data_IF_743331435027
#
_entry.id   IF_743331435027
#
_cell.length_a   1.000
_cell.length_b   1.000
_cell.length_c   1.000
_cell.angle_alpha   90.00
_cell.angle_beta   90.00
_cell.angle_gamma   90.00
#
_symmetry.space_group_name_H-M   'P 1'
#
loop_
_entity.id
_entity.type
_entity.pdbx_description
1 polymer ?
#
# COMPACT_ATOMS: atom_id res chain seq x y z
N UNK A 1 -32.56 -7.49 47.99
CA UNK A 1 -32.04 -6.25 47.22
C UNK A 1 -31.63 -6.71 45.65
N UNK A 2 -32.14 -6.17 44.85
CA UNK A 2 -31.52 -6.60 43.51
C UNK A 2 -30.47 -5.16 42.69
N UNK A 3 -29.42 -5.82 42.68
CA UNK A 3 -28.20 -5.30 41.66
C UNK A 3 -28.10 -6.24 41.00
N UNK A 4 -28.88 -5.50 39.74
CA UNK A 4 -28.55 -6.35 38.28
C UNK A 4 -29.14 -5.43 37.19
N UNK A 5 -28.24 -4.38 37.34
CA UNK A 5 -28.20 -3.69 36.25
C UNK A 5 -28.48 -4.28 34.44
N UNK A 6 -29.63 -3.82 34.10
CA UNK A 6 -29.51 -4.22 32.48
C UNK A 6 -29.21 -3.40 32.15
N UNK A 7 -27.06 -3.87 31.85
CA UNK A 7 -26.49 -3.79 30.56
C UNK A 7 -27.37 -4.18 29.17
N UNK A 8 -27.56 -3.38 28.65
CA UNK A 8 -28.39 -3.95 27.03
C UNK A 8 -27.01 -3.69 26.32
N UNK A 9 -26.15 -5.04 25.82
CA UNK A 9 -25.53 -5.29 24.99
C UNK A 9 -26.32 -5.14 23.59
N UNK A 10 -25.29 -3.67 22.38
CA UNK A 10 -25.32 -3.31 21.72
C UNK A 10 -24.68 -4.60 20.24
N UNK A 11 -25.16 -5.06 19.76
CA UNK A 11 -24.61 -5.49 19.08
C UNK A 11 -24.31 -4.88 17.52
N UNK A 12 -23.33 -4.90 17.40
CA UNK A 12 -22.44 -4.03 16.25
C UNK A 12 -21.87 -4.93 15.27
N UNK A 13 -22.22 -4.81 14.24
CA UNK A 13 -21.89 -5.78 12.86
C UNK A 13 -21.75 -4.79 11.59
N UNK A 14 -20.97 -4.60 10.60
CA UNK A 14 -20.51 -3.95 9.68
C UNK A 14 -19.54 -4.73 8.57
N UNK A 15 -20.23 -4.69 7.63
CA UNK A 15 -20.00 -5.01 6.29
C UNK A 15 -18.78 -4.68 5.75
N UNK A 16 -17.53 -5.07 5.71
CA UNK A 16 -15.98 -4.43 5.53
C UNK A 16 -15.67 -3.64 4.14
N UNK A 17 -16.61 -4.53 3.11
CA UNK A 17 -16.38 -4.91 1.91
C UNK A 17 -16.36 -3.88 1.14
N UNK A 18 -18.00 -3.64 1.70
CA UNK A 18 -19.01 -2.27 1.48
C UNK A 18 -17.76 -0.89 2.01
N UNK A 19 -17.74 -1.32 3.30
CA UNK A 19 -16.86 -0.08 4.24
C UNK A 19 -15.71 0.47 3.14
N UNK A 20 -14.89 -0.72 2.73
CA UNK A 20 -13.82 -0.45 2.07
C UNK A 20 -13.80 0.06 0.50
N UNK A 21 -14.94 -0.64 -0.21
CA UNK A 21 -15.41 0.09 -1.34
C UNK A 21 -15.52 1.82 -1.29
N UNK A 22 -16.60 1.91 -0.38
CA UNK A 22 -16.43 3.73 -0.02
C UNK A 22 -15.49 4.41 0.19
N UNK A 23 -14.29 3.36 1.11
CA UNK A 23 -13.09 4.52 1.82
C UNK A 23 -12.60 4.28 0.19
N UNK A 24 -12.08 3.60 -0.43
CA UNK A 24 -11.81 4.15 -1.46
C UNK A 24 -12.28 4.63 -2.82
N UNK A 25 -13.72 4.65 -3.29
CA UNK A 25 -14.02 6.11 -3.58
C UNK A 25 -14.34 7.34 -3.17
N UNK A 26 -14.22 7.75 -1.75
CA UNK A 26 -13.99 8.89 -1.18
C UNK A 26 -12.15 9.57 -1.50
N UNK A 27 -11.48 8.34 -1.85
CA UNK A 27 -9.98 8.42 -1.89
C UNK A 27 -9.97 8.95 -3.48
N UNK A 28 -10.98 7.92 -4.31
CA UNK A 28 -10.15 8.61 -5.89
C UNK A 28 -11.05 10.07 -6.10
N UNK A 29 -12.19 10.48 -5.81
CA UNK A 29 -12.96 11.28 -5.47
C UNK A 29 -11.79 12.63 -4.79
N UNK A 30 -11.17 12.59 -4.21
CA UNK A 30 -10.30 13.61 -3.45
C UNK A 30 -9.08 13.34 -4.20
N UNK A 31 -8.98 12.95 -5.04
CA UNK A 31 -7.85 13.17 -6.04
C UNK A 31 -7.80 13.49 -7.41
N UNK A 32 -9.08 13.59 -7.45
CA UNK A 32 -9.74 14.42 -8.59
C UNK A 32 -9.69 14.01 -9.84
N UNK A 33 -10.49 14.61 -10.93
CA UNK A 33 -10.50 14.74 -11.99
C UNK A 33 -9.01 14.43 -12.94
N UNK A 34 -8.28 15.34 -12.58
CA UNK A 34 -6.90 15.51 -13.17
C UNK A 34 -5.87 14.68 -12.90
N UNK A 35 -5.75 13.74 -11.87
CA UNK A 35 -5.42 12.88 -11.16
C UNK A 35 -5.24 11.72 -12.61
N UNK A 36 -3.94 11.33 -12.96
CA UNK A 36 -3.99 9.95 -13.85
C UNK A 36 -2.51 9.04 -12.85
N UNK A 37 -3.19 8.23 -12.86
CA UNK A 37 -2.55 6.96 -12.12
C UNK A 37 -1.22 6.43 -12.85
N UNK A 38 -1.84 6.22 -13.70
CA UNK A 38 -0.52 5.81 -14.97
C UNK A 38 0.98 6.99 -14.70
N UNK A 39 0.44 8.06 -14.73
CA UNK A 39 1.66 8.91 -14.54
C UNK A 39 2.15 8.73 -12.89
N UNK A 40 1.61 8.65 -12.04
CA UNK A 40 1.62 9.06 -10.53
C UNK A 40 2.70 7.39 -10.57
N UNK A 41 2.27 6.27 -11.28
CA UNK A 41 3.11 4.97 -10.72
C UNK A 41 4.36 4.98 -11.78
N UNK A 42 4.31 6.01 -12.72
CA UNK A 42 5.57 6.01 -13.53
C UNK A 42 6.64 7.03 -12.76
N UNK A 43 6.31 7.67 -12.11
CA UNK A 43 6.87 8.92 -11.41
C UNK A 43 7.51 8.26 -9.96
N UNK A 44 6.63 7.10 -9.93
CA UNK A 44 7.04 6.85 -8.63
C UNK A 44 8.42 5.48 -9.17
N UNK A 45 7.89 4.52 -9.87
CA UNK A 45 8.87 3.85 -10.70
C UNK A 45 10.07 4.74 -10.91
N UNK A 46 10.37 6.12 -11.56
CA UNK A 46 11.66 6.41 -11.32
C UNK A 46 11.86 7.00 -10.21
N UNK A 47 11.54 7.52 -9.37
CA UNK A 47 11.80 7.88 -7.98
C UNK A 47 12.89 6.54 -7.09
N UNK A 48 12.03 5.53 -7.25
CA UNK A 48 12.43 4.46 -7.15
C UNK A 48 14.28 4.03 -7.46
N UNK A 49 13.89 3.88 -8.88
CA UNK A 49 15.17 3.92 -9.18
C UNK A 49 16.54 5.04 -9.31
N UNK A 50 15.68 6.01 -8.94
CA UNK A 50 16.99 7.07 -8.16
C UNK A 50 17.61 6.85 -6.76
N UNK A 51 16.90 6.04 -5.81
CA UNK A 51 17.46 6.03 -4.54
C UNK A 51 17.86 4.74 -5.09
N UNK A 52 18.34 4.00 -5.87
CA UNK A 52 19.44 3.23 -5.39
C UNK A 52 20.04 3.24 -7.28
N UNK A 53 20.60 4.44 -8.05
CA UNK A 53 21.35 4.73 -8.73
C UNK A 53 22.24 4.93 -8.57
N UNK A 54 23.06 5.25 -7.72
CA UNK A 54 24.63 5.21 -7.51
C UNK A 54 24.88 4.21 -6.37
N UNK A 55 24.33 2.94 -5.80
CA UNK A 55 25.51 2.05 -5.15
C UNK A 55 26.49 1.31 -5.63
N UNK A 56 27.50 1.42 -4.99
CA UNK A 56 28.98 1.05 -4.69
C UNK A 56 28.47 -0.42 -5.15
N UNK A 57 29.06 -1.17 -5.39
CA UNK A 57 29.50 -2.95 -5.63
C UNK A 57 28.81 -3.16 -4.49
N UNK A 58 29.45 -2.85 -3.54
CA UNK A 58 28.92 -4.04 -1.95
C UNK A 58 27.71 -3.87 -1.58
N UNK A 59 27.01 -2.22 -1.55
CA UNK A 59 25.63 -1.79 -2.14
C UNK A 59 24.69 -2.54 -2.60
N UNK A 60 25.26 -2.55 -3.86
CA UNK A 60 24.78 -3.37 -4.85
C UNK A 60 24.53 -5.16 -4.34
N UNK A 61 25.59 -5.40 -3.88
CA UNK A 61 25.67 -7.25 -3.21
C UNK A 61 24.39 -6.87 -1.99
N UNK A 62 24.37 -5.97 -1.39
CA UNK A 62 23.37 -5.83 -0.36
C UNK A 62 21.67 -6.01 -0.44
N UNK A 63 21.75 -5.08 -1.41
CA UNK A 63 20.23 -4.79 -2.06
C UNK A 63 19.82 -5.59 -3.05
N UNK A 64 20.72 -6.60 -3.54
CA UNK A 64 20.20 -7.74 -4.15
C UNK A 64 19.80 -9.13 -3.34
N UNK A 65 20.86 -8.70 -2.47
CA UNK A 65 20.39 -9.97 -1.06
C UNK A 65 19.05 -9.69 0.11
N UNK A 66 18.41 -8.41 -0.11
CA UNK A 66 17.41 -7.78 0.61
C UNK A 66 16.15 -8.15 -0.67
N UNK A 67 16.49 -8.17 -1.62
CA UNK A 67 15.67 -8.30 -2.93
C UNK A 67 15.11 -10.17 -2.72
N UNK A 68 16.10 -10.82 -2.84
CA UNK A 68 16.34 -11.99 -2.25
C UNK A 68 15.43 -12.51 -1.22
N UNK A 69 15.79 -11.68 -0.06
CA UNK A 69 15.23 -12.06 1.37
C UNK A 69 13.75 -11.53 1.63
N UNK A 70 13.28 -11.00 -0.08
CA UNK A 70 11.99 -10.16 0.14
C UNK A 70 11.63 -8.98 1.32
N UNK A 71 13.05 -8.48 1.80
CA UNK A 71 12.75 -7.66 2.37
C UNK A 71 12.93 -5.95 1.14
N UNK A 72 13.23 -5.98 0.24
CA UNK A 72 12.78 -5.06 -0.72
C UNK A 72 11.95 -5.63 -1.87
N UNK A 73 11.10 -4.95 -2.35
CA UNK A 73 10.85 -5.18 -3.52
C UNK A 73 11.44 -5.62 -4.77
N UNK A 74 11.47 -6.30 -5.75
CA UNK A 74 11.69 -6.69 -7.02
C UNK A 74 11.37 -5.15 -7.48
N UNK A 75 11.92 -4.31 -8.23
CA UNK A 75 11.57 -2.67 -8.20
C UNK A 75 10.58 -2.48 -9.05
N UNK A 76 9.64 -1.35 -8.48
CA UNK A 76 8.10 -1.53 -9.13
C UNK A 76 7.98 -1.45 -10.55
N UNK A 77 8.76 -1.80 -11.45
CA UNK A 77 8.44 -2.35 -13.33
C UNK A 77 8.89 -4.02 -13.05
N UNK A 78 9.36 -4.68 -12.11
CA UNK A 78 9.78 -5.71 -12.52
C UNK A 78 8.64 -6.77 -11.87
N UNK A 79 6.99 -6.05 -12.32
CA UNK A 79 6.73 -7.43 -12.87
C UNK A 79 6.31 -8.53 -14.74
N UNK A 80 7.03 -9.21 -14.11
CA UNK A 80 7.23 -10.83 -14.79
C UNK A 80 7.10 -10.65 -16.25
N UNK A 81 8.63 -9.98 -16.42
CA UNK A 81 8.45 -10.26 -18.20
C UNK A 81 8.59 -11.82 -18.16
N UNK A 82 7.62 -12.37 -18.59
CA UNK A 82 7.34 -13.68 -19.52
C UNK A 82 6.48 -13.39 -20.81
#
# INVERSE_FOLDING_TARGET
MSAGGDSTELEFSMDLGAAEMRRRAEVIRTLGDDWDPSEQLRGEREAHALLYSGLDEWQRDVYEQLIRAGVLPEGIGSENAD
#
